data_IF_909206858894
#
_entry.id   IF_909206858894
#
_cell.length_a   1.000
_cell.length_b   1.000
_cell.length_c   1.000
_cell.angle_alpha   90.00
_cell.angle_beta   90.00
_cell.angle_gamma   90.00
#
_symmetry.space_group_name_H-M   'P 1'
#
loop_
_entity.id
_entity.type
_entity.pdbx_description
1 polymer ?
#
# COMPACT_ATOMS: atom_id res chain seq x y z
N UNK A 1 23.75 -1.58 -1.69
CA UNK A 1 23.50 -0.31 -1.26
C UNK A 1 21.88 -0.46 -1.69
N UNK A 2 21.13 -0.72 -0.62
CA UNK A 2 19.46 -0.70 -0.46
C UNK A 2 18.51 0.93 -1.23
N UNK A 3 18.44 0.80 -2.15
CA UNK A 3 17.47 2.13 -2.78
C UNK A 3 16.13 1.81 -2.43
N UNK A 4 15.79 2.24 -1.49
CA UNK A 4 14.35 2.62 -1.09
C UNK A 4 13.64 4.08 -1.82
N UNK A 5 13.14 4.07 -2.74
CA UNK A 5 12.33 5.59 -2.59
C UNK A 5 11.11 5.58 -2.68
N UNK A 6 10.17 6.13 -2.11
CA UNK A 6 9.21 6.89 -1.78
C UNK A 6 9.00 7.85 -2.99
N UNK A 7 7.96 6.78 -3.75
CA UNK A 7 7.53 7.84 -4.89
C UNK A 7 6.05 8.34 -4.97
N UNK A 8 5.21 7.96 -3.91
CA UNK A 8 3.78 8.51 -3.63
C UNK A 8 3.45 8.02 -2.05
N UNK A 9 3.08 9.56 -1.67
CA UNK A 9 2.27 9.53 -0.32
C UNK A 9 0.57 9.97 -0.63
N UNK A 10 -0.45 9.41 0.55
CA UNK A 10 -1.87 9.90 -0.19
C UNK A 10 -2.31 9.97 1.54
N UNK A 11 -3.25 10.26 1.98
CA UNK A 11 -4.50 10.55 3.10
C UNK A 11 -4.64 9.27 2.83
N UNK A 12 -4.96 8.44 4.74
CA UNK A 12 -5.60 7.91 4.67
C UNK A 12 -7.25 8.27 5.19
N UNK A 13 -8.00 7.82 4.01
CA UNK A 13 -9.65 8.55 4.55
C UNK A 13 -9.58 7.79 5.66
N UNK A 14 -10.49 8.19 6.70
CA UNK A 14 -11.09 8.24 8.06
C UNK A 14 -10.37 8.01 8.96
N UNK A 15 -9.24 8.73 9.17
CA UNK A 15 -8.12 9.17 10.26
C UNK A 15 -7.75 10.71 10.21
N UNK A 16 -7.14 11.21 11.01
CA UNK A 16 -7.29 12.40 10.89
C UNK A 16 -5.71 12.85 10.63
N UNK A 17 -4.97 12.03 10.71
CA UNK A 17 -3.61 12.44 10.30
C UNK A 17 -2.73 11.17 9.72
N UNK A 18 -3.66 10.09 9.68
CA UNK A 18 -3.26 8.83 8.85
C UNK A 18 -2.51 8.87 7.54
N UNK A 19 -1.37 8.34 6.92
CA UNK A 19 -0.58 8.22 5.46
C UNK A 19 -0.96 6.65 5.20
N UNK A 20 -1.11 6.65 3.92
CA UNK A 20 -0.28 5.71 3.40
C UNK A 20 0.84 6.46 2.01
N UNK A 21 1.89 5.19 2.47
CA UNK A 21 3.33 5.73 1.38
C UNK A 21 3.16 4.55 1.08
N UNK A 22 3.45 4.76 -0.19
CA UNK A 22 4.15 3.37 -1.20
C UNK A 22 5.78 4.05 -1.59
N UNK A 23 6.30 3.10 -1.83
CA UNK A 23 8.03 2.90 -2.24
C UNK A 23 8.45 1.50 -2.90
N UNK A 24 9.26 1.68 -4.04
CA UNK A 24 9.73 0.77 -4.50
C UNK A 24 11.39 0.81 -3.33
N UNK A 25 11.19 -1.08 -3.66
CA UNK A 25 12.82 -0.92 -3.05
C UNK A 25 13.75 -2.26 -4.03
N UNK A 26 14.02 -1.58 -4.26
CA UNK A 26 15.47 -2.64 -5.02
C UNK A 26 16.71 -3.47 -4.22
N UNK A 27 16.69 -4.22 -4.59
CA UNK A 27 17.48 -5.66 -3.81
C UNK A 27 17.14 -5.09 -2.60
N UNK A 28 16.25 -5.68 -1.97
CA UNK A 28 15.64 -5.82 -0.81
C UNK A 28 16.78 -7.02 0.45
N UNK A 29 16.92 -8.11 -0.40
CA UNK A 29 17.68 -9.58 -0.05
C UNK A 29 18.68 -9.83 -0.98
N UNK A 30 19.77 -9.08 -1.08
CA UNK A 30 21.08 -9.58 -2.33
C UNK A 30 20.90 -8.41 -3.57
N UNK A 31 22.11 -8.61 -4.38
CA UNK A 31 22.54 -7.97 -5.42
C UNK A 31 22.20 -8.78 -6.47
N UNK A 32 21.54 -9.49 -6.38
CA UNK A 32 20.15 -9.53 -7.62
C UNK A 32 18.68 -9.83 -7.05
N UNK A 33 18.57 -8.83 -6.27
CA UNK A 33 17.25 -8.77 -5.23
C UNK A 33 15.99 -8.33 -5.93
N UNK A 34 14.97 -9.02 -6.71
CA UNK A 34 14.10 -8.88 -7.18
C UNK A 34 13.24 -7.19 -6.57
N UNK A 35 13.07 -6.44 -7.24
CA UNK A 35 12.13 -5.57 -7.17
C UNK A 35 10.82 -5.88 -6.17
N UNK A 36 10.69 -4.82 -5.16
CA UNK A 36 9.51 -5.22 -4.79
C UNK A 36 8.56 -3.59 -4.03
N UNK A 37 7.41 -3.37 -4.04
CA UNK A 37 6.79 -2.41 -3.49
C UNK A 37 6.39 -2.10 -2.45
N UNK A 38 6.66 -1.53 -1.32
CA UNK A 38 6.78 -1.43 -0.35
C UNK A 38 5.17 -0.18 -0.01
N UNK A 39 4.07 -0.85 0.79
CA UNK A 39 3.17 0.02 1.04
C UNK A 39 3.30 -0.13 2.97
N UNK A 40 3.41 1.28 3.22
CA UNK A 40 3.29 1.92 4.73
C UNK A 40 1.91 2.33 4.75
N UNK A 41 1.72 2.23 6.53
CA UNK A 41 0.36 2.28 7.12
C UNK A 41 0.61 3.42 7.97
N UNK A 42 0.38 4.61 8.06
CA UNK A 42 0.75 5.27 9.32
C UNK A 42 -0.80 6.04 9.95
N UNK A 43 -1.02 6.08 11.38
CA UNK A 43 -2.48 6.09 11.63
C UNK A 43 -2.28 7.58 12.62
N UNK A 44 -0.96 7.84 13.15
CA UNK A 44 -1.44 9.20 13.44
C UNK A 44 0.54 9.03 13.53
N UNK A 45 1.02 10.19 13.16
CA UNK A 45 2.13 11.11 12.82
C UNK A 45 3.76 10.15 13.36
N UNK A 46 3.74 9.68 14.24
CA UNK A 46 4.41 8.35 14.40
C UNK A 46 4.74 7.42 13.40
N UNK A 47 6.00 7.44 13.35
CA UNK A 47 6.48 5.72 11.94
C UNK A 47 5.52 5.15 11.51
N UNK A 48 5.23 4.34 10.58
CA UNK A 48 4.36 3.74 9.56
C UNK A 48 4.21 2.63 10.39
N UNK A 49 3.18 2.02 11.15
CA UNK A 49 2.94 0.97 12.18
C UNK A 49 3.28 -0.25 11.13
N UNK A 50 2.40 -0.15 9.70
CA UNK A 50 2.51 -1.57 8.95
C UNK A 50 3.34 -1.56 7.57
N UNK A 51 4.07 -2.20 7.23
CA UNK A 51 4.93 -2.44 6.32
C UNK A 51 5.04 -3.78 5.47
N UNK A 52 4.49 -3.51 4.26
CA UNK A 52 4.13 -4.76 3.61
C UNK A 52 5.01 -4.66 2.01
N UNK A 53 5.76 -5.89 1.92
CA UNK A 53 6.51 -5.98 0.95
C UNK A 53 5.87 -6.64 -0.26
N UNK A 54 5.72 -6.25 -1.26
CA UNK A 54 4.90 -6.84 -2.81
C UNK A 54 6.06 -7.48 -3.72
N UNK A 55 6.07 -8.31 -3.85
CA UNK A 55 7.41 -8.67 -4.77
C UNK A 55 6.70 -7.91 -6.12
N UNK A 56 7.51 -7.09 -7.25
CA UNK A 56 6.97 -6.68 -8.67
C UNK A 56 6.32 -7.83 -9.15
N UNK A 57 6.68 -9.05 -9.33
CA UNK A 57 5.81 -9.87 -10.49
C UNK A 57 4.68 -10.17 -9.73
N UNK A 58 4.02 -10.07 -8.67
CA UNK A 58 2.44 -10.35 -7.85
C UNK A 58 1.96 -8.87 -8.56
N UNK A 59 2.50 -7.73 -8.52
CA UNK A 59 1.40 -6.37 -8.40
C UNK A 59 0.25 -6.25 -9.53
N UNK A 60 0.56 -7.27 -10.54
CA UNK A 60 -0.71 -7.26 -11.21
C UNK A 60 -1.61 -8.14 -11.07
N UNK A 61 -1.66 -9.03 -10.07
CA UNK A 61 -2.62 -9.91 -9.52
C UNK A 61 -3.27 -8.96 -8.03
N UNK A 62 -2.22 -8.49 -7.01
CA UNK A 62 -2.84 -7.76 -6.05
C UNK A 62 -3.94 -6.36 -6.62
N UNK A 63 -3.39 -5.87 -7.48
CA UNK A 63 -3.87 -4.88 -8.02
C UNK A 63 -5.53 -5.22 -8.61
N UNK A 64 -5.71 -6.45 -9.59
CA UNK A 64 -6.97 -6.91 -10.06
C UNK A 64 -7.61 -7.51 -8.39
N UNK A 65 -7.04 -8.22 -7.43
CA UNK A 65 -7.68 -8.07 -6.04
C UNK A 65 -8.39 -6.84 -5.79
N UNK A 66 -7.58 -5.87 -5.44
CA UNK A 66 -8.08 -4.89 -4.97
C UNK A 66 -9.26 -4.26 -5.65
N UNK A 67 -9.17 -4.32 -6.91
CA UNK A 67 -10.32 -4.10 -7.74
C UNK A 67 -11.55 -4.55 -7.70
N UNK A 68 -11.18 -5.70 -7.61
CA UNK A 68 -12.56 -7.11 -7.31
C UNK A 68 -12.83 -6.35 -5.91
N UNK A 69 -12.48 -6.37 -5.26
CA UNK A 69 -12.76 -6.40 -3.74
C UNK A 69 -13.54 -4.56 -3.96
N UNK A 70 -13.38 -3.66 -4.36
CA UNK A 70 -13.88 -2.29 -4.65
C UNK A 70 -15.00 -2.67 -5.21
N UNK A 71 -15.32 -3.84 -6.07
CA UNK A 71 -16.33 -4.02 -7.02
C UNK A 71 -17.44 -4.74 -6.24
N UNK A 72 -16.87 -5.61 -5.52
CA UNK A 72 -17.77 -6.68 -4.58
C UNK A 72 -18.60 -5.96 -3.64
N UNK A 73 -18.30 -5.24 -2.94
CA UNK A 73 -18.29 -4.35 -1.96
C UNK A 73 -19.48 -3.25 -2.18
N UNK A 74 -20.51 -3.91 -2.64
CA UNK A 74 -21.33 -2.87 -2.98
C UNK A 74 -21.65 -2.27 -1.58
N UNK A 75 -21.88 -0.87 -1.17
CA UNK A 75 -22.52 -0.71 -0.03
C UNK A 75 -23.86 -0.51 -0.51
N UNK A 76 -24.96 -1.70 0.75
CA UNK A 76 -26.47 -2.05 0.30
C UNK A 76 -26.45 -0.04 1.30
N UNK A 77 -27.24 0.34 0.10
CA UNK A 77 -27.99 1.69 0.49
C UNK A 77 -28.94 1.53 1.43
N UNK A 78 -28.82 1.42 2.61
CA UNK A 78 -29.37 1.80 3.85
C UNK A 78 -28.94 2.05 5.24
N UNK A 79 -29.70 3.55 4.98
CA UNK A 79 -31.08 4.20 4.61
C UNK A 79 -30.94 5.72 5.20
N UNK A 80 -31.19 6.41 4.20
CA UNK A 80 -31.49 7.63 4.60
C UNK A 80 -33.17 7.68 5.37
N UNK A 81 -33.53 7.70 6.34
CA UNK A 81 -34.66 8.05 7.14
C UNK A 81 -34.16 8.82 8.04
#
# INVERSE_FOLDING_TARGET
MKEERIFKTIPLNDTKNGTISFAIIKNPYEEDGNVVVSIGIMIDDTKPEWKVHIPFSQIKEVRKILKKAHKKYKPSKKGKQ
#
